data_IF_401133820615
#
_entry.id   IF_401133820615
#
_cell.length_a   1.000
_cell.length_b   1.000
_cell.length_c   1.000
_cell.angle_alpha   90.00
_cell.angle_beta   90.00
_cell.angle_gamma   90.00
#
_symmetry.space_group_name_H-M   'P 1'
#
loop_
_entity.id
_entity.type
_entity.pdbx_description
1 polymer ?
#
# COMPACT_ATOMS: atom_id res chain seq x y z
N UNK A 1 -0.84 -16.40 1.75
CA UNK A 1 -2.49 -15.78 1.53
C UNK A 1 -1.66 -14.49 2.29
N UNK A 2 -2.34 -13.43 1.43
CA UNK A 2 -1.68 -11.43 2.32
C UNK A 2 -3.00 -10.87 3.30
N UNK A 3 -1.95 -10.22 4.03
CA UNK A 3 -2.83 -9.71 4.74
C UNK A 3 -2.22 -7.70 5.11
N UNK A 4 -3.33 -7.09 4.77
CA UNK A 4 -3.19 -5.85 5.12
C UNK A 4 -3.17 -5.10 5.98
N UNK A 5 -2.92 -3.91 7.05
CA UNK A 5 -3.24 -3.29 8.12
C UNK A 5 -4.32 -3.98 8.90
N UNK A 6 -5.11 -3.86 9.74
CA UNK A 6 -6.09 -3.86 10.66
C UNK A 6 -6.46 -3.03 11.74
N UNK A 7 -6.73 -3.62 12.71
CA UNK A 7 -7.44 -2.91 14.13
C UNK A 7 -6.29 -3.40 15.52
N UNK A 8 -5.39 -3.62 15.88
CA UNK A 8 -4.89 -3.79 17.50
C UNK A 8 -5.95 -3.05 18.38
N UNK A 9 -6.60 -3.56 19.20
CA UNK A 9 -7.71 -3.27 19.95
C UNK A 9 -6.70 -2.85 21.21
N UNK A 10 -5.51 -3.65 21.80
CA UNK A 10 -5.29 -3.38 22.89
C UNK A 10 -4.10 -1.72 22.79
N UNK A 11 -3.79 -1.71 21.63
CA UNK A 11 -3.08 -0.16 21.87
C UNK A 11 -4.36 0.72 20.95
N UNK A 12 -5.59 0.73 21.01
CA UNK A 12 -6.43 1.19 19.86
C UNK A 12 -5.94 2.17 18.67
N UNK A 13 -5.09 0.76 17.88
CA UNK A 13 -3.98 1.58 17.07
C UNK A 13 -4.36 0.44 15.53
N UNK A 14 -4.27 1.67 14.38
CA UNK A 14 -4.85 1.22 13.22
C UNK A 14 -3.49 0.55 12.72
N UNK A 15 -2.94 -0.51 11.82
CA UNK A 15 -1.81 -0.83 10.75
C UNK A 15 -2.01 -0.63 9.96
N UNK A 16 -0.55 -0.32 8.94
CA UNK A 16 -0.58 -0.30 7.52
C UNK A 16 0.58 -1.51 7.15
N UNK A 17 0.90 -2.36 8.03
CA UNK A 17 1.75 -3.65 7.62
C UNK A 17 1.62 -4.68 6.85
N UNK A 18 2.09 -4.74 6.01
CA UNK A 18 1.68 -5.85 5.12
C UNK A 18 2.34 -7.35 5.38
N UNK A 19 1.46 -8.80 5.64
CA UNK A 19 2.13 -9.67 5.84
C UNK A 19 1.55 -10.60 4.78
N UNK A 20 2.32 -11.73 4.67
CA UNK A 20 2.61 -12.86 3.78
C UNK A 20 2.50 -14.32 4.64
N UNK A 21 1.80 -15.26 4.57
CA UNK A 21 1.14 -16.19 5.34
C UNK A 21 1.55 -17.28 3.87
N UNK A 22 2.49 -18.35 3.87
CA UNK A 22 3.14 -19.63 3.57
C UNK A 22 2.00 -20.70 4.13
N UNK A 23 1.31 -21.21 3.58
CA UNK A 23 0.54 -22.60 4.10
C UNK A 23 1.64 -23.78 4.16
N UNK A 24 2.43 -23.89 3.41
CA UNK A 24 3.31 -25.12 3.43
C UNK A 24 4.12 -24.86 4.17
N UNK A 25 5.10 -23.48 4.63
CA UNK A 25 5.92 -23.67 5.78
C UNK A 25 5.00 -23.19 6.81
N UNK A 26 4.23 -22.86 7.37
CA UNK A 26 3.33 -22.12 8.19
C UNK A 26 3.83 -21.24 9.25
N UNK A 27 4.44 -20.39 8.07
CA UNK A 27 5.34 -19.06 8.54
C UNK A 27 4.43 -17.81 7.96
N UNK A 28 5.31 -17.04 9.06
CA UNK A 28 4.53 -15.58 8.41
C UNK A 28 5.46 -14.71 8.43
N UNK A 29 5.73 -13.73 7.11
CA UNK A 29 6.93 -13.06 6.63
C UNK A 29 6.27 -11.32 6.64
N UNK A 30 6.63 -10.12 7.07
CA UNK A 30 6.30 -9.42 6.86
C UNK A 30 7.10 -9.02 5.33
N UNK A 31 6.11 -8.16 4.42
CA UNK A 31 6.53 -8.01 3.53
C UNK A 31 6.56 -6.22 3.23
N UNK A 32 7.70 -5.65 2.43
CA UNK A 32 7.94 -3.84 2.42
C UNK A 32 7.50 -3.49 0.70
N UNK A 33 6.32 -3.64 0.49
CA UNK A 33 5.99 -3.20 -0.71
C UNK A 33 6.90 -1.91 -1.31
N UNK A 34 7.36 -1.79 -2.24
CA UNK A 34 8.17 -0.22 -2.91
C UNK A 34 7.02 0.78 -2.68
N UNK A 35 8.26 1.89 -2.73
CA UNK A 35 7.16 3.65 -2.68
C UNK A 35 6.43 4.08 -1.34
N UNK A 36 5.52 4.86 -1.72
CA UNK A 36 4.51 5.18 -0.46
C UNK A 36 3.65 4.56 -0.62
N UNK A 37 3.48 3.60 0.90
CA UNK A 37 2.28 2.65 0.96
C UNK A 37 1.02 3.45 1.67
N UNK A 38 -0.05 3.07 1.78
CA UNK A 38 -1.27 2.99 2.09
C UNK A 38 -0.99 3.78 3.79
N UNK A 39 -1.95 4.36 4.01
CA UNK A 39 -2.30 5.25 5.87
C UNK A 39 -2.58 3.55 5.89
N UNK A 40 -2.35 3.69 7.53
CA UNK A 40 -2.92 2.66 8.35
C UNK A 40 -4.65 2.81 8.52
N UNK A 41 -5.02 1.58 7.91
CA UNK A 41 -6.57 1.31 8.04
C UNK A 41 -7.28 -0.16 8.28
N UNK A 42 -8.51 -0.34 8.40
CA UNK A 42 -8.81 -1.74 8.07
C UNK A 42 -10.12 -1.61 7.29
N UNK A 43 -10.92 -2.60 7.04
CA UNK A 43 -11.96 -2.85 6.60
C UNK A 43 -12.25 -2.52 4.87
N UNK A 44 -10.72 -2.51 4.59
CA UNK A 44 -10.23 -2.20 2.86
C UNK A 44 -11.27 -3.29 1.98
N UNK A 45 -11.32 -3.03 0.52
CA UNK A 45 -11.36 -4.22 -0.30
C UNK A 45 -9.76 -4.71 -0.29
N UNK A 46 -9.08 -5.56 -1.08
CA UNK A 46 -7.72 -6.04 -1.52
C UNK A 46 -8.42 -6.98 -2.28
N UNK A 47 -7.38 -7.18 -3.87
CA UNK A 47 -7.44 -8.33 -4.66
C UNK A 47 -5.90 -8.55 -4.95
N UNK A 48 -5.47 -9.40 -5.45
CA UNK A 48 -4.11 -9.94 -5.59
C UNK A 48 -4.24 -10.46 -7.59
N UNK A 49 -3.76 -9.48 -8.19
CA UNK A 49 -3.30 -10.13 -9.16
C UNK A 49 -1.69 -9.94 -10.23
N UNK A 50 -1.46 -11.25 -10.67
CA UNK A 50 0.25 -11.41 -10.34
C UNK A 50 0.63 -11.15 -8.84
N UNK A 51 1.90 -10.23 -8.95
CA UNK A 51 2.67 -9.77 -7.84
C UNK A 51 2.65 -8.89 -7.26
N UNK A 52 0.67 -8.13 -7.44
CA UNK A 52 0.30 -7.29 -6.99
C UNK A 52 -0.30 -6.85 -6.04
N UNK A 53 -0.83 -6.42 -5.33
CA UNK A 53 -2.14 -6.21 -4.41
C UNK A 53 -2.56 -4.90 -4.86
N UNK A 54 -3.71 -4.65 -5.18
CA UNK A 54 -4.50 -3.77 -4.82
C UNK A 54 -5.65 -3.50 -4.05
N UNK A 55 -5.60 -2.51 -3.62
CA UNK A 55 -6.39 -2.03 -2.28
C UNK A 55 -6.87 -0.78 -2.55
N UNK A 56 -8.43 -1.14 -2.11
CA UNK A 56 -9.39 -0.19 -2.44
C UNK A 56 -9.68 0.38 -0.80
N UNK A 57 -9.96 1.51 -0.81
CA UNK A 57 -10.83 2.35 0.31
C UNK A 57 -10.35 2.06 1.79
N UNK A 58 -11.35 2.01 2.52
CA UNK A 58 -11.45 1.17 4.11
C UNK A 58 -11.78 2.31 4.88
N UNK A 59 -11.22 2.43 6.50
CA UNK A 59 -11.27 3.31 7.50
C UNK A 59 -9.93 3.60 8.04
N UNK A 60 -9.67 4.95 8.47
CA UNK A 60 -9.19 5.20 9.28
C UNK A 60 -9.10 6.10 10.67
N UNK A 61 -8.29 6.73 11.58
CA UNK A 61 -8.95 7.65 12.59
C UNK A 61 -9.24 8.67 11.86
N UNK A 62 -10.07 9.38 12.32
CA UNK A 62 -10.72 10.94 11.64
C UNK A 62 -9.39 11.55 12.47
N UNK A 63 -9.06 12.84 12.30
CA UNK A 63 -7.92 13.57 12.51
C UNK A 63 -9.43 14.78 13.92
N UNK A 64 -10.71 14.72 13.78
CA UNK A 64 -11.44 15.57 14.09
C UNK A 64 -11.71 15.32 15.84
N UNK A 65 -11.75 16.42 16.41
CA UNK A 65 -10.93 16.20 17.88
C UNK A 65 -12.67 16.43 18.63
N UNK A 66 -13.59 16.20 17.60
CA UNK A 66 -15.07 16.05 17.94
C UNK A 66 -15.33 14.78 17.93
N UNK A 67 -14.94 13.90 19.07
CA UNK A 67 -15.23 12.56 18.73
C UNK A 67 -16.80 12.59 19.10
N UNK A 68 -17.95 12.56 18.81
CA UNK A 68 -19.11 12.57 19.08
C UNK A 68 -19.73 11.18 19.03
N UNK A 69 -20.19 10.68 20.30
CA UNK A 69 -19.77 9.63 20.66
C UNK A 69 -21.27 8.68 20.16
N UNK A 70 -21.94 8.82 19.05
CA UNK A 70 -22.38 7.58 18.07
C UNK A 70 -21.81 7.92 16.70
N UNK A 71 -20.52 8.47 16.43
CA UNK A 71 -19.80 8.60 15.22
C UNK A 71 -18.53 7.54 15.98
N UNK A 72 -18.05 6.44 14.93
CA UNK A 72 -17.15 5.55 15.27
C UNK A 72 -15.72 6.78 15.34
N UNK A 73 -15.14 7.57 15.30
CA UNK A 73 -14.30 7.93 15.22
C UNK A 73 -13.42 7.81 14.05
N UNK A 74 -13.76 7.53 12.85
CA UNK A 74 -13.03 7.25 11.86
C UNK A 74 -13.55 7.99 10.36
N UNK A 75 -12.42 8.10 9.71
CA UNK A 75 -13.05 8.26 8.33
C UNK A 75 -12.72 7.43 7.19
N UNK A 76 -13.95 7.27 6.72
CA UNK A 76 -14.02 6.25 5.02
C UNK A 76 -13.19 6.79 4.32
N UNK A 77 -12.50 6.33 3.53
CA UNK A 77 -11.48 6.17 2.54
C UNK A 77 -11.70 5.60 1.01
N UNK A 78 -11.59 6.36 0.07
CA UNK A 78 -12.21 6.03 -1.58
C UNK A 78 -10.45 6.48 -2.60
N UNK A 79 -9.24 6.22 -1.60
CA UNK A 79 -8.60 5.71 -2.69
C UNK A 79 -8.05 4.18 -2.92
N UNK A 80 -7.17 4.23 -4.20
CA UNK A 80 -6.33 3.07 -4.53
C UNK A 80 -5.40 3.22 -4.51
N UNK A 81 -4.28 2.04 -3.80
CA UNK A 81 -3.50 1.72 -3.82
C UNK A 81 -2.93 0.52 -4.88
N UNK A 82 -1.80 0.60 -5.10
CA UNK A 82 -0.64 -1.03 -5.55
C UNK A 82 0.02 -1.01 -5.24
N UNK A 83 0.26 -2.25 -4.17
CA UNK A 83 1.07 -2.90 -3.14
C UNK A 83 1.96 -3.52 -4.22
N UNK A 84 3.02 -3.18 -4.74
CA UNK A 84 4.36 -3.70 -5.89
C UNK A 84 5.40 -4.84 -4.60
N UNK A 85 5.23 -5.84 -4.20
CA UNK A 85 6.21 -7.04 -3.43
C UNK A 85 7.40 -7.42 -4.23
N UNK A 86 7.37 -7.13 -5.44
CA UNK A 86 7.98 -8.06 -6.41
C UNK A 86 8.35 -7.30 -7.46
N UNK A 87 9.03 -6.03 -7.30
CA UNK A 87 9.10 -4.93 -8.42
C UNK A 87 10.40 -5.53 -9.31
N UNK A 88 10.27 -5.70 -10.44
CA UNK A 88 11.41 -6.00 -11.57
C UNK A 88 12.58 -5.05 -11.68
N UNK A 89 13.76 -5.24 -12.09
CA UNK A 89 14.91 -4.59 -12.55
C UNK A 89 14.24 -3.39 -13.27
N UNK A 90 13.14 -3.46 -14.22
CA UNK A 90 12.58 -2.53 -14.86
C UNK A 90 12.08 -1.76 -14.21
N UNK A 91 10.78 -1.92 -13.66
CA UNK A 91 10.20 -0.98 -12.31
C UNK A 91 10.79 -0.18 -11.69
N UNK A 92 12.24 -0.85 -10.81
CA UNK A 92 13.06 -0.12 -10.14
C UNK A 92 13.75 0.46 -11.43
N UNK A 93 14.20 0.67 -11.81
CA UNK A 93 15.23 1.45 -12.90
C UNK A 93 13.85 2.73 -13.93
N UNK A 94 12.79 2.41 -14.08
CA UNK A 94 11.39 3.13 -14.51
C UNK A 94 11.44 4.41 -13.25
N UNK A 95 11.12 3.81 -11.85
CA UNK A 95 10.60 4.84 -10.68
C UNK A 95 11.96 5.21 -10.29
N UNK A 96 13.66 5.13 -10.36
CA UNK A 96 14.63 5.73 -10.44
C UNK A 96 14.74 6.91 -11.35
N UNK A 97 14.38 6.72 -13.04
CA UNK A 97 14.30 7.65 -13.54
C UNK A 97 13.42 8.88 -13.42
N UNK A 98 12.05 8.30 -13.12
CA UNK A 98 10.97 9.48 -12.70
C UNK A 98 11.06 10.32 -11.56
N UNK A 99 11.97 9.82 -10.28
CA UNK A 99 12.44 10.23 -9.31
C UNK A 99 13.40 11.16 -9.33
N UNK A 100 14.27 10.94 -10.51
CA UNK A 100 15.42 12.07 -10.31
C UNK A 100 14.52 12.78 -11.88
N UNK A 101 13.83 13.20 -12.52
CA UNK A 101 13.39 13.80 -13.39
C UNK A 101 14.02 13.80 -14.76
N UNK A 102 14.62 12.78 -15.07
CA UNK A 102 15.46 11.84 -15.84
C UNK A 102 14.86 12.03 -17.14
N UNK A 103 13.21 11.53 -16.95
CA UNK A 103 12.23 11.26 -17.92
C UNK A 103 11.95 13.07 -19.37
N UNK A 104 11.77 14.18 -17.70
CA UNK A 104 12.16 15.96 -18.46
C UNK A 104 13.61 16.04 -19.16
N UNK A 105 14.36 15.60 -18.61
CA UNK A 105 15.71 16.10 -18.84
C UNK A 105 16.57 15.45 -20.30
N UNK A 106 15.97 13.77 -20.41
CA UNK A 106 16.39 13.26 -21.37
C UNK A 106 15.56 12.88 -22.25
N UNK A 107 14.31 13.40 -21.96
CA UNK A 107 12.90 12.75 -22.47
C UNK A 107 13.60 11.89 -23.71
N UNK A 108 14.17 12.27 -24.82
CA UNK A 108 14.40 11.69 -26.27
C UNK A 108 15.28 10.38 -26.34
N UNK A 109 15.80 10.61 -25.19
CA UNK A 109 16.90 8.69 -24.95
C UNK A 109 15.90 8.10 -24.06
N UNK A 110 15.00 8.25 -23.53
CA UNK A 110 14.28 7.52 -22.67
C UNK A 110 13.71 6.17 -23.61
N UNK A 111 14.42 4.96 -23.65
CA UNK A 111 13.52 3.52 -24.22
C UNK A 111 12.07 3.87 -24.52
N UNK A 112 11.06 3.56 -25.47
CA UNK A 112 9.78 3.71 -25.51
C UNK A 112 9.03 3.05 -24.68
N UNK A 113 9.91 2.03 -24.51
CA UNK A 113 8.97 1.24 -23.28
C UNK A 113 9.25 1.72 -21.46
N UNK A 114 9.99 2.50 -21.39
CA UNK A 114 9.93 3.38 -20.12
C UNK A 114 9.53 4.50 -20.32
N UNK A 115 9.30 5.29 -21.08
CA UNK A 115 8.29 6.59 -21.39
C UNK A 115 6.91 6.08 -21.12
#
# INVERSE_FOLDING_TARGET
>A
MYIFGGYLGTENRHLNELHEFDPETSCWRRLEPFGIGPSPRRRQCAVVVGERIFLFGGTMPSNSKKVDPVHSGLCDLSDLHVLDYAPTLKDLAASAVIRNGLNEKFADMIPIDLK
#
